data_IF_569242174342
#
_entry.id   IF_569242174342
#
_cell.length_a   1.000
_cell.length_b   1.000
_cell.length_c   1.000
_cell.angle_alpha   90.00
_cell.angle_beta   90.00
_cell.angle_gamma   90.00
#
_symmetry.space_group_name_H-M   'P 1'
#
loop_
_entity.id
_entity.type
_entity.pdbx_description
1 polymer ?
#
# COMPACT_ATOMS: atom_id res chain seq x y z
N UNK A 1 -19.90 -10.25 8.80
CA UNK A 1 -18.79 -10.95 7.58
C UNK A 1 -18.22 -10.41 7.44
N UNK A 2 -16.84 -10.37 7.48
CA UNK A 2 -15.35 -9.64 7.35
C UNK A 2 -15.52 -9.60 5.45
N UNK A 3 -15.23 -8.33 5.32
CA UNK A 3 -15.19 -7.91 3.72
C UNK A 3 -13.83 -7.87 3.57
N UNK A 4 -13.27 -8.40 2.42
CA UNK A 4 -12.15 -9.11 2.04
C UNK A 4 -11.60 -7.80 1.07
N UNK A 5 -10.72 -6.89 0.98
CA UNK A 5 -10.16 -5.97 0.00
C UNK A 5 -9.62 -6.63 -0.99
N UNK A 6 -9.86 -5.65 -2.10
CA UNK A 6 -8.68 -6.42 -3.29
C UNK A 6 -7.27 -5.71 -3.05
N UNK A 7 -7.30 -4.56 -1.71
CA UNK A 7 -5.82 -4.22 -1.42
C UNK A 7 -5.08 -5.31 -0.55
N UNK A 8 -6.09 -6.23 0.07
CA UNK A 8 -5.50 -7.61 0.92
C UNK A 8 -5.32 -8.37 -0.25
N UNK A 9 -6.10 -8.85 -1.24
CA UNK A 9 -5.90 -9.71 -2.23
C UNK A 9 -4.41 -9.63 -3.26
N UNK A 10 -4.31 -8.30 -3.27
CA UNK A 10 -2.69 -7.94 -3.95
C UNK A 10 -1.52 -8.01 -3.14
N UNK A 11 -1.53 -7.74 -1.75
CA UNK A 11 -0.53 -8.29 -1.09
C UNK A 11 -0.27 -9.85 -0.66
N UNK A 12 -1.24 -10.49 -0.29
CA UNK A 12 -1.06 -11.78 -0.49
C UNK A 12 -0.45 -12.34 -1.63
N UNK A 13 -0.77 -12.03 -2.66
CA UNK A 13 -0.60 -11.99 -3.96
C UNK A 13 1.47 -11.99 -4.34
N UNK A 14 1.34 -10.51 -3.49
CA UNK A 14 3.29 -10.14 -3.42
C UNK A 14 3.67 -10.99 -2.55
N UNK A 15 2.96 -10.91 -1.47
CA UNK A 15 4.36 -12.23 -0.70
C UNK A 15 3.90 -13.44 -1.36
N UNK A 16 3.33 -14.22 -1.90
CA UNK A 16 3.64 -15.42 -2.61
C UNK A 16 5.00 -14.96 -3.77
N UNK A 17 4.73 -14.19 -4.37
CA UNK A 17 6.10 -13.54 -5.21
C UNK A 17 7.60 -13.47 -4.56
N UNK A 18 7.32 -12.96 -3.75
CA UNK A 18 8.50 -13.03 -2.39
C UNK A 18 9.37 -13.94 -2.62
N UNK A 19 8.56 -15.09 -2.75
CA UNK A 19 9.69 -16.52 -2.24
C UNK A 19 9.74 -17.28 -3.82
N UNK A 20 9.28 -16.76 -4.90
CA UNK A 20 9.26 -17.40 -5.92
C UNK A 20 10.01 -16.87 -7.53
N UNK A 21 9.29 -14.84 -7.41
CA UNK A 21 9.55 -14.38 -8.20
C UNK A 21 10.98 -13.40 -8.19
N UNK A 22 11.04 -12.49 -8.90
CA UNK A 22 11.93 -11.63 -9.15
C UNK A 22 11.97 -10.24 -8.26
N UNK A 23 12.93 -9.78 -7.59
CA UNK A 23 12.66 -9.19 -6.56
C UNK A 23 12.16 -7.14 -7.20
N UNK A 24 11.96 -7.05 -8.34
CA UNK A 24 11.85 -5.80 -9.36
C UNK A 24 10.00 -6.01 -9.39
N UNK A 25 9.77 -7.58 -9.80
CA UNK A 25 8.46 -8.10 -10.02
C UNK A 25 8.03 -7.63 -8.45
N UNK A 26 8.48 -8.33 -7.38
CA UNK A 26 7.46 -8.07 -6.17
C UNK A 26 7.56 -6.87 -5.57
N UNK A 27 8.32 -5.74 -5.62
CA UNK A 27 8.66 -4.41 -5.25
C UNK A 27 7.14 -3.63 -6.40
N UNK A 28 6.83 -3.92 -6.97
CA UNK A 28 5.38 -3.61 -8.11
C UNK A 28 4.39 -4.16 -7.74
N UNK A 29 4.05 -5.47 -7.30
CA UNK A 29 3.25 -5.78 -6.58
C UNK A 29 3.07 -5.64 -5.07
N UNK A 30 3.71 -5.27 -4.32
CA UNK A 30 3.80 -4.94 -3.46
C UNK A 30 3.40 -3.02 -3.05
N UNK A 31 3.82 -2.23 -4.44
CA UNK A 31 3.31 -0.90 -4.67
C UNK A 31 1.70 -1.19 -4.74
N UNK A 32 1.50 -1.41 -5.55
CA UNK A 32 0.07 -2.33 -6.08
C UNK A 32 -0.82 -2.58 -4.93
N UNK A 33 -0.65 -3.13 -4.29
CA UNK A 33 -1.29 -3.16 -2.75
C UNK A 33 -1.66 -1.96 -2.49
N UNK A 34 -0.39 -1.35 -1.82
CA UNK A 34 -0.58 0.03 -1.30
C UNK A 34 -1.23 1.22 -2.06
N UNK A 35 -1.14 0.85 -3.32
CA UNK A 35 -2.41 1.85 -4.35
C UNK A 35 -3.66 1.49 -4.03
N UNK A 36 -3.95 0.12 -4.09
CA UNK A 36 -5.25 -0.34 -4.01
C UNK A 36 -5.93 -0.11 -2.57
N UNK A 37 -4.90 0.19 -1.32
CA UNK A 37 -5.48 0.24 -0.31
C UNK A 37 -5.93 2.51 -0.51
N UNK A 38 -5.00 2.81 -0.88
CA UNK A 38 -5.56 3.99 -1.05
C UNK A 38 -5.94 4.32 -1.91
N UNK A 39 -6.30 4.02 -2.93
CA UNK A 39 -7.91 4.12 -3.78
C UNK A 39 -9.28 4.25 -3.09
N UNK A 40 -9.10 2.82 -2.21
CA UNK A 40 -10.22 2.17 -1.37
C UNK A 40 -10.31 3.00 -0.52
N UNK A 41 -9.19 3.73 0.12
CA UNK A 41 -9.81 4.90 1.37
C UNK A 41 -10.57 6.22 0.92
N UNK A 42 -9.87 6.46 -0.30
CA UNK A 42 -9.99 7.89 -0.71
C UNK A 42 -11.49 7.31 -1.75
N UNK A 43 -11.99 6.42 -1.80
CA UNK A 43 -13.22 6.03 -2.43
C UNK A 43 -14.10 6.33 -1.04
N UNK A 44 -13.95 5.70 0.07
CA UNK A 44 -15.02 5.91 1.45
C UNK A 44 -14.62 6.95 2.16
N UNK A 45 -13.77 7.78 1.95
CA UNK A 45 -14.41 9.06 2.38
C UNK A 45 -13.97 9.91 1.42
N UNK A 46 -14.43 9.45 0.22
CA UNK A 46 -15.01 10.84 -1.11
C UNK A 46 -14.20 11.74 -1.36
N UNK A 47 -12.87 11.29 -1.47
CA UNK A 47 -11.58 12.22 -1.97
C UNK A 47 -11.40 12.01 -3.06
N UNK A 48 -10.83 13.45 -3.33
CA UNK A 48 -10.50 13.45 -4.69
C UNK A 48 -9.30 14.39 -5.11
N UNK A 49 -8.21 13.89 -5.87
CA UNK A 49 -7.41 14.50 -6.03
C UNK A 49 -6.85 14.78 -7.34
N UNK A 50 -5.46 15.20 -7.93
CA UNK A 50 -4.97 15.57 -9.20
C UNK A 50 -4.49 14.51 -9.53
N UNK A 51 -3.33 13.94 -7.95
CA UNK A 51 -2.57 12.72 -8.40
C UNK A 51 -2.29 12.01 -6.98
N UNK A 52 -1.99 10.50 -6.89
CA UNK A 52 -1.91 9.60 -5.74
C UNK A 52 -1.45 10.36 -4.36
N UNK A 53 -0.25 11.29 -4.91
CA UNK A 53 0.18 12.52 -3.64
C UNK A 53 -1.37 12.94 -3.21
N UNK A 54 -1.56 13.89 -3.60
CA UNK A 54 -2.50 14.91 -3.01
C UNK A 54 -4.10 13.92 -2.56
N UNK A 55 -4.13 12.81 -3.17
CA UNK A 55 -5.33 12.53 -2.74
C UNK A 55 -4.36 11.48 -0.23
N UNK A 56 -3.06 11.10 -0.90
CA UNK A 56 -2.70 10.80 0.23
C UNK A 56 -2.43 11.85 1.91
N UNK A 57 -2.20 13.38 1.05
CA UNK A 57 -1.94 14.25 1.82
C UNK A 57 -3.51 14.59 2.55
N UNK A 58 -4.78 14.34 1.71
CA UNK A 58 -5.90 14.88 1.85
C UNK A 58 -6.28 13.79 2.96
N UNK A 59 -5.80 12.40 3.02
CA UNK A 59 -6.34 11.11 3.99
C UNK A 59 -5.84 11.42 4.89
N UNK A 60 -4.05 12.02 5.20
CA UNK A 60 -3.22 12.33 6.38
C UNK A 60 -4.26 13.23 7.27
N UNK A 61 -4.84 14.31 6.75
CA UNK A 61 -5.99 15.32 7.44
C UNK A 61 -6.88 14.62 8.38
N UNK A 62 -7.32 13.36 7.38
CA UNK A 62 -8.25 12.60 7.85
C UNK A 62 -8.03 11.10 9.04
N UNK A 63 -6.83 10.81 8.63
CA UNK A 63 -6.67 9.19 9.56
C UNK A 63 -5.16 9.64 9.90
N UNK A 64 -4.35 10.72 9.98
CA UNK A 64 -3.47 10.99 10.86
C UNK A 64 -2.14 10.78 9.81
N UNK A 65 -1.13 11.36 10.28
CA UNK A 65 0.28 11.84 9.50
C UNK A 65 0.86 9.91 9.02
N UNK A 66 0.57 9.49 9.90
CA UNK A 66 1.32 8.12 9.80
C UNK A 66 0.88 7.17 8.03
N UNK A 67 -0.05 8.18 7.72
CA UNK A 67 -0.36 7.84 6.01
C UNK A 67 0.02 8.22 5.18
N UNK A 68 1.48 9.11 5.47
CA UNK A 68 2.03 10.34 4.41
C UNK A 68 3.72 9.00 4.95
N UNK A 69 3.91 8.75 5.93
CA UNK A 69 5.10 7.49 6.50
C UNK A 69 4.48 6.10 5.50
N UNK A 70 3.68 5.93 5.67
CA UNK A 70 3.44 4.65 4.99
C UNK A 70 3.49 4.65 3.70
N UNK A 71 2.94 5.57 3.15
CA UNK A 71 3.03 5.60 1.52
C UNK A 71 4.49 6.11 1.06
N UNK A 72 5.20 6.89 2.04
CA UNK A 72 6.84 6.95 1.61
C UNK A 72 7.30 5.60 1.26
N UNK A 73 7.07 4.73 2.52
CA UNK A 73 7.75 3.47 2.70
C UNK A 73 7.63 2.64 1.17
N UNK A 74 6.02 2.37 1.13
CA UNK A 74 5.00 1.79 0.01
C UNK A 74 6.19 2.48 -1.40
N UNK A 75 5.82 3.88 -1.82
CA UNK A 75 6.48 4.26 -2.87
C UNK A 75 8.03 3.75 -3.26
N UNK A 76 8.65 3.50 -1.90
CA UNK A 76 10.63 3.12 -2.73
C UNK A 76 10.15 2.17 -3.41
N UNK A 77 9.64 1.28 -2.96
CA UNK A 77 9.17 -0.18 -2.89
C UNK A 77 9.28 0.23 -4.75
N UNK A 78 8.31 1.06 -5.17
CA UNK A 78 8.57 1.14 -6.76
C UNK A 78 9.34 2.08 -7.40
N UNK A 79 10.01 3.23 -6.79
CA UNK A 79 10.88 4.03 -7.12
C UNK A 79 12.42 3.40 -6.85
N UNK A 80 12.54 2.93 -5.73
CA UNK A 80 14.15 2.37 -5.81
C UNK A 80 14.00 0.68 -6.16
N UNK A 81 13.12 0.26 -6.96
CA UNK A 81 12.53 -1.26 -7.25
C UNK A 81 13.84 -2.03 -7.67
N UNK A 82 14.55 -1.29 -8.52
CA UNK A 82 16.06 -2.02 -9.04
C UNK A 82 16.80 -1.84 -7.85
N UNK A 83 17.17 -1.47 -6.80
CA UNK A 83 17.89 -0.96 -5.96
C UNK A 83 17.89 -1.89 -4.86
N UNK A 84 16.90 -2.55 -4.49
CA UNK A 84 16.24 -2.72 -3.17
C UNK A 84 16.90 -4.12 -2.98
N UNK A 85 17.22 -5.06 -2.57
CA UNK A 85 17.45 -6.46 -1.88
C UNK A 85 16.71 -6.61 -1.05
N UNK A 86 16.52 -8.39 -0.99
CA UNK A 86 14.86 -8.96 -0.32
C UNK A 86 14.67 -8.33 1.53
N UNK A 87 15.99 -8.36 1.89
CA UNK A 87 16.01 -7.76 3.70
C UNK A 87 15.18 -6.22 3.79
N UNK A 88 15.38 -5.36 2.67
CA UNK A 88 14.93 -3.71 2.27
C UNK A 88 13.49 -3.69 2.23
N UNK A 89 13.36 -4.90 1.26
CA UNK A 89 11.71 -5.27 0.69
C UNK A 89 10.86 -5.94 1.83
N UNK A 90 11.49 -6.35 2.55
CA UNK A 90 10.66 -6.68 3.91
C UNK A 90 10.26 -5.85 5.08
N UNK A 91 11.38 -4.79 4.60
CA UNK A 91 11.15 -4.01 6.22
C UNK A 91 10.05 -2.91 5.23
N UNK A 92 10.40 -2.63 4.07
CA UNK A 92 9.39 -1.52 3.27
C UNK A 92 7.70 -2.13 3.60
N UNK A 93 8.28 -3.51 3.30
CA UNK A 93 6.67 -4.16 3.08
C UNK A 93 5.52 -4.02 4.31
N UNK A 94 6.26 -3.25 5.23
CA UNK A 94 5.38 -3.19 6.62
C UNK A 94 4.64 -1.89 6.41
N UNK A 95 4.97 -0.93 5.59
CA UNK A 95 4.36 0.19 4.98
C UNK A 95 3.17 -0.13 4.44
N UNK A 96 3.49 -1.37 3.85
CA UNK A 96 2.64 -1.49 3.15
C UNK A 96 0.95 -2.19 3.82
N UNK A 97 1.62 -3.43 4.34
CA UNK A 97 0.68 -4.17 5.71
C UNK A 97 0.06 -2.90 6.69
N UNK A 98 0.21 -1.95 6.64
CA UNK A 98 -0.05 -0.84 7.71
C UNK A 98 -0.92 0.02 6.56
N UNK A 99 -1.32 0.24 5.48
CA UNK A 99 -2.26 0.54 4.30
C UNK A 99 -3.10 0.02 4.40
N UNK A 100 -2.69 -1.63 3.81
CA UNK A 100 -4.01 -2.37 3.64
C UNK A 100 -4.99 -2.58 4.57
N UNK A 101 -4.20 -2.93 5.76
CA UNK A 101 -4.93 -2.97 7.48
C UNK A 101 -5.74 -1.80 7.55
N UNK A 102 -5.26 -0.35 7.09
CA UNK A 102 -6.07 0.80 7.59
C UNK A 102 -7.44 0.41 6.21
N UNK A 103 -7.32 0.00 4.79
CA UNK A 103 -8.28 -0.11 4.36
C UNK A 103 -9.29 -1.01 4.61
N UNK A 104 -9.01 -2.53 5.19
CA UNK A 104 -9.69 -3.18 5.54
C UNK A 104 -10.66 -2.72 7.11
N UNK A 105 -9.74 -2.63 7.90
CA UNK A 105 -10.73 -1.95 9.00
C UNK A 105 -11.95 -0.87 8.70
N UNK A 106 -11.33 0.26 8.17
CA UNK A 106 -12.47 1.31 7.49
C UNK A 106 -13.41 0.73 6.79
N UNK A 107 -13.46 -0.23 5.70
CA UNK A 107 -14.34 -1.13 5.04
C UNK A 107 -15.15 -1.58 5.76
N UNK A 108 -15.15 -2.20 6.94
CA UNK A 108 -15.19 -3.48 7.76
C UNK A 108 -15.69 -2.64 9.41
N UNK A 109 -16.06 -1.28 9.17
CA UNK A 109 -16.37 -0.38 10.76
C UNK A 109 -17.66 -0.04 10.15
#
# INVERSE_FOLDING_TARGET
MLIRTSAEIYLEEADEFLNKGGLVDVCEKYYKAAREAIILLAYKYNIHGDNIEDIVTKLAEILGDNVISYWAGASLLYTARKELDAELIKMYRQDVVELVNLANEKFNS
#
